data_IF_494031448858
#
_entry.id   IF_494031448858
#
_cell.length_a   1.000
_cell.length_b   1.000
_cell.length_c   1.000
_cell.angle_alpha   90.00
_cell.angle_beta   90.00
_cell.angle_gamma   90.00
#
_symmetry.space_group_name_H-M   'P 1'
#
loop_
_entity.id
_entity.type
_entity.pdbx_description
1 polymer ?
#
# COMPACT_ATOMS: atom_id res chain seq x y z
N UNK A 1 -47.97 6.81 6.77
CA UNK A 1 -46.88 5.98 7.49
C UNK A 1 -45.70 5.53 6.11
N UNK A 2 -46.52 4.91 4.93
CA UNK A 2 -45.68 3.98 4.57
C UNK A 2 -44.51 5.43 3.82
N UNK A 3 -44.98 6.60 3.29
CA UNK A 3 -44.02 7.23 2.80
C UNK A 3 -42.95 8.04 3.63
N UNK A 4 -43.62 8.38 4.82
CA UNK A 4 -42.15 8.53 5.53
C UNK A 4 -41.40 7.62 5.68
N UNK A 5 -41.63 6.31 6.04
CA UNK A 5 -41.02 5.22 6.16
C UNK A 5 -39.98 4.95 5.20
N UNK A 6 -40.60 5.27 4.04
CA UNK A 6 -39.72 5.07 2.53
C UNK A 6 -38.72 6.21 2.46
N UNK A 7 -39.20 7.42 2.88
CA UNK A 7 -38.14 8.34 3.11
C UNK A 7 -36.86 8.54 4.23
N UNK A 8 -37.06 7.79 5.43
CA UNK A 8 -36.72 7.68 6.13
C UNK A 8 -35.16 6.79 6.13
N UNK A 9 -36.53 5.19 5.09
CA UNK A 9 -35.11 4.56 4.36
C UNK A 9 -34.11 4.96 3.44
N UNK A 10 -34.49 6.37 2.68
CA UNK A 10 -33.84 7.00 1.63
C UNK A 10 -32.79 7.31 2.26
N UNK A 11 -32.76 8.24 3.34
CA UNK A 11 -31.96 9.28 4.19
C UNK A 11 -31.03 8.09 4.50
N UNK A 12 -31.50 6.74 5.22
CA UNK A 12 -30.28 5.88 6.12
C UNK A 12 -29.70 5.31 5.05
N UNK A 13 -30.28 5.07 3.57
CA UNK A 13 -29.42 4.56 2.98
C UNK A 13 -28.20 5.38 1.90
N UNK A 14 -28.77 6.67 1.75
CA UNK A 14 -27.75 7.68 1.60
C UNK A 14 -26.67 7.74 2.41
N UNK A 15 -26.96 7.92 3.82
CA UNK A 15 -26.00 7.92 5.10
C UNK A 15 -25.34 6.72 4.61
N UNK A 16 -25.36 5.98 4.71
CA UNK A 16 -24.65 4.36 4.50
C UNK A 16 -23.75 4.33 3.37
N UNK A 17 -24.03 5.37 2.09
CA UNK A 17 -23.26 5.87 1.18
C UNK A 17 -22.27 6.21 1.23
N UNK A 18 -22.34 7.28 2.21
CA UNK A 18 -21.49 8.09 2.26
C UNK A 18 -20.35 7.63 3.29
N UNK A 19 -20.61 7.35 4.27
CA UNK A 19 -19.92 6.09 5.16
C UNK A 19 -18.89 5.40 4.70
N UNK A 20 -19.24 4.50 3.33
CA UNK A 20 -18.89 3.33 2.96
C UNK A 20 -18.03 4.67 1.70
N UNK A 21 -18.22 5.59 1.44
CA UNK A 21 -16.97 6.33 0.65
C UNK A 21 -16.22 6.56 0.79
N UNK A 22 -16.22 7.30 1.97
CA UNK A 22 -15.04 8.14 3.32
C UNK A 22 -14.04 6.65 3.95
N UNK A 23 -15.07 5.41 3.90
CA UNK A 23 -14.28 4.48 4.22
C UNK A 23 -13.30 3.85 3.06
N UNK A 24 -13.83 3.96 2.18
CA UNK A 24 -12.84 3.45 1.19
C UNK A 24 -11.80 4.76 0.84
N UNK A 25 -12.16 5.75 1.02
CA UNK A 25 -11.14 6.77 1.00
C UNK A 25 -9.73 6.59 1.73
N UNK A 26 -10.51 5.98 3.47
CA UNK A 26 -9.12 5.76 4.36
C UNK A 26 -8.44 4.69 3.96
N UNK A 27 -9.15 3.60 3.45
CA UNK A 27 -8.48 2.33 3.05
C UNK A 27 -7.31 3.00 1.85
N UNK A 28 -7.82 3.36 1.02
CA UNK A 28 -6.72 3.90 -0.27
C UNK A 28 -5.38 4.62 0.54
N UNK A 29 -6.07 5.48 1.43
CA UNK A 29 -4.76 6.50 1.77
C UNK A 29 -3.75 5.92 2.65
N UNK A 30 -4.33 4.60 3.14
CA UNK A 30 -3.62 3.77 4.43
C UNK A 30 -2.79 2.52 3.75
N UNK A 31 -3.13 2.54 2.78
CA UNK A 31 -2.88 1.22 1.48
C UNK A 31 -1.48 2.13 1.10
N UNK A 32 -1.74 3.77 0.89
CA UNK A 32 -0.64 4.17 -0.24
C UNK A 32 0.26 4.82 0.69
N UNK A 33 -0.42 4.98 2.10
CA UNK A 33 0.85 5.10 3.16
C UNK A 33 1.72 3.78 3.12
N UNK A 34 0.96 2.85 3.69
CA UNK A 34 1.90 1.52 4.12
C UNK A 34 2.95 1.11 2.81
N UNK A 35 3.08 0.96 1.65
CA UNK A 35 2.99 0.76 0.19
C UNK A 35 4.29 1.82 -0.13
N UNK A 36 4.10 3.11 0.02
CA UNK A 36 4.74 4.29 -0.25
C UNK A 36 6.40 3.90 -0.82
N UNK A 37 7.52 3.35 0.41
CA UNK A 37 8.25 2.95 0.16
C UNK A 37 8.95 1.44 -0.50
N UNK A 38 7.53 0.87 -0.63
CA UNK A 38 7.68 -0.68 -1.67
C UNK A 38 8.51 -0.07 -2.77
N UNK A 39 9.51 -1.15 -3.21
CA UNK A 39 9.64 -1.21 -4.60
C UNK A 39 9.11 -2.26 -4.84
N UNK A 40 8.81 -2.60 -6.11
CA UNK A 40 8.50 -3.77 -7.39
C UNK A 40 9.40 -4.12 -8.31
N UNK A 41 9.63 -5.24 -8.38
CA UNK A 41 10.76 -5.24 -9.00
C UNK A 41 9.77 -6.23 -10.14
N UNK A 42 10.49 -6.01 -11.52
CA UNK A 42 9.55 -7.57 -12.08
C UNK A 42 10.91 -7.84 -13.14
N UNK A 43 10.24 -9.11 -13.61
CA UNK A 43 11.87 -10.02 -14.80
C UNK A 43 12.58 -11.06 -13.94
N UNK A 44 12.37 -11.03 -12.51
CA UNK A 44 12.70 -11.53 -12.07
C UNK A 44 12.03 -13.03 -11.69
N UNK A 45 13.34 -14.23 -12.47
CA UNK A 45 12.29 -15.57 -12.55
C UNK A 45 12.09 -16.19 -11.53
N UNK A 46 11.13 -16.76 -11.16
CA UNK A 46 10.58 -17.64 -10.15
C UNK A 46 11.23 -19.21 -10.43
N UNK A 47 11.02 -20.18 -9.38
CA UNK A 47 12.08 -21.13 -9.76
C UNK A 47 10.50 -22.53 -8.91
N UNK A 48 10.00 -23.83 -9.53
CA UNK A 48 9.76 -23.90 -8.64
C UNK A 48 10.20 -24.85 -6.74
N UNK A 49 9.59 -24.16 -5.66
CA UNK A 49 9.65 -25.06 -4.43
C UNK A 49 10.35 -23.67 -3.88
N UNK A 50 10.62 -22.65 -4.66
CA UNK A 50 11.35 -21.27 -4.03
C UNK A 50 10.60 -20.65 -2.55
N UNK A 51 11.74 -20.98 -1.71
CA UNK A 51 11.97 -20.29 -0.40
C UNK A 51 12.24 -18.98 -0.66
N UNK A 52 11.62 -17.95 0.44
CA UNK A 52 11.46 -16.32 0.75
C UNK A 52 13.13 -16.37 0.63
N UNK A 53 14.26 -16.83 1.31
CA UNK A 53 15.49 -16.70 1.24
C UNK A 53 15.95 -16.59 -0.11
N UNK A 54 15.82 -17.57 -0.94
CA UNK A 54 16.16 -17.69 -2.49
C UNK A 54 15.35 -16.55 -3.80
N UNK A 55 14.47 -15.83 -3.29
CA UNK A 55 14.21 -14.92 -3.73
C UNK A 55 14.70 -13.37 -2.90
N UNK A 56 14.98 -13.45 -2.11
CA UNK A 56 15.59 -12.54 -1.30
C UNK A 56 16.75 -12.17 -1.91
N UNK A 57 17.58 -13.59 -1.99
CA UNK A 57 19.17 -13.77 -2.65
C UNK A 57 19.00 -12.94 -3.81
N UNK A 58 18.06 -13.36 -5.00
CA UNK A 58 17.54 -13.25 -6.49
C UNK A 58 17.73 -11.75 -6.78
N UNK A 59 16.92 -10.69 -5.74
CA UNK A 59 16.58 -9.18 -5.67
C UNK A 59 17.95 -8.79 -5.18
N UNK A 60 18.52 -9.11 -4.26
CA UNK A 60 19.76 -8.67 -3.61
C UNK A 60 21.13 -8.68 -4.88
N UNK A 61 21.21 -9.80 -5.34
CA UNK A 61 22.02 -9.92 -6.78
C UNK A 61 21.76 -9.16 -7.77
N UNK A 62 20.54 -9.38 -8.51
CA UNK A 62 19.62 -8.17 -9.53
C UNK A 62 20.20 -6.33 -8.76
N UNK A 63 19.86 -6.09 -7.75
CA UNK A 63 20.58 -4.64 -7.31
C UNK A 63 21.85 -4.34 -7.21
N UNK A 64 22.71 -5.83 -6.72
CA UNK A 64 24.11 -5.37 -6.93
C UNK A 64 24.63 -5.30 -7.98
N UNK A 65 24.25 -6.49 -8.85
CA UNK A 65 24.76 -6.98 -10.11
C UNK A 65 24.50 -6.34 -11.62
N UNK A 66 23.33 -5.79 -11.62
CA UNK A 66 22.41 -5.63 -12.51
C UNK A 66 22.32 -3.48 -12.68
N UNK A 67 22.09 -3.33 -11.10
CA UNK A 67 21.99 -1.68 -11.01
C UNK A 67 23.60 -1.40 -10.57
N UNK A 68 24.42 -2.34 -10.31
CA UNK A 68 25.86 -2.04 -9.79
C UNK A 68 25.00 -1.23 -8.33
N UNK A 69 24.56 -1.22 -7.60
CA UNK A 69 24.52 -0.24 -5.97
C UNK A 69 24.61 -1.18 -5.11
N UNK A 70 25.73 -0.87 -4.29
CA UNK A 70 25.98 -1.41 -3.18
C UNK A 70 24.82 -2.08 -2.06
N UNK A 71 25.11 -3.32 -1.51
CA UNK A 71 24.52 -3.76 -0.76
C UNK A 71 23.27 -2.96 0.31
N UNK A 72 24.27 -2.20 0.93
CA UNK A 72 23.91 -1.08 2.20
C UNK A 72 24.20 0.25 1.67
N UNK A 73 23.30 1.68 2.14
CA UNK A 73 23.65 2.80 1.58
C UNK A 73 22.89 3.41 3.02
N UNK A 74 24.16 4.13 3.56
CA UNK A 74 23.02 4.89 5.00
C UNK A 74 22.63 6.26 4.74
N UNK A 75 21.16 6.40 4.74
CA UNK A 75 19.97 6.83 4.60
C UNK A 75 20.12 7.79 5.28
N UNK A 76 20.26 8.84 5.33
CA UNK A 76 20.13 9.72 6.65
C UNK A 76 18.76 10.14 6.49
N UNK A 77 17.39 9.17 6.96
CA UNK A 77 16.12 9.98 7.37
C UNK A 77 16.25 10.90 8.11
N UNK A 78 16.16 12.29 7.45
CA UNK A 78 15.39 12.98 7.96
C UNK A 78 13.84 13.14 8.29
N UNK A 79 13.64 13.07 9.31
CA UNK A 79 12.71 13.34 9.96
C UNK A 79 12.42 14.84 10.00
N UNK A 80 11.39 14.87 8.70
CA UNK A 80 11.13 16.57 8.81
C UNK A 80 10.32 17.02 10.19
N UNK A 81 10.83 17.00 11.36
CA UNK A 81 9.87 17.63 12.35
C UNK A 81 9.35 18.84 11.77
N UNK A 82 7.88 18.29 11.70
CA UNK A 82 6.45 19.55 11.72
C UNK A 82 6.54 19.60 13.08
N UNK A 83 7.07 20.97 13.38
CA UNK A 83 6.64 21.48 14.54
C UNK A 83 5.57 22.36 14.53
N UNK A 84 4.66 22.19 15.24
CA UNK A 84 3.76 23.69 14.84
C UNK A 84 2.35 23.00 14.56
#
# INVERSE_FOLDING_TARGET
MLKSENESLKKENQEMKKQIHSLCSKIDSLEGHSRRNNLRYLGISGTSGEKWEDTEQKVRHFIKDTLGLPDFEHVDNRKSAQSG
#
